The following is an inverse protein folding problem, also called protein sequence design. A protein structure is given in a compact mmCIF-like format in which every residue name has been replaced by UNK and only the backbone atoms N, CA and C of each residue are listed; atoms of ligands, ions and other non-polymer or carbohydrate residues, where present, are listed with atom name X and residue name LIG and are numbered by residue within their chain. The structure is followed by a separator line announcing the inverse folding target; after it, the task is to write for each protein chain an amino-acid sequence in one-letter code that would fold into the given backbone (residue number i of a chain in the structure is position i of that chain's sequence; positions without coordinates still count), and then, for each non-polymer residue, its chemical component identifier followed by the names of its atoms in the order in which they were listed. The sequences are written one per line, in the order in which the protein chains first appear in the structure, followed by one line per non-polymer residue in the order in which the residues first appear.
data_IF_506881162094
#
_entry.id   IF_506881162094
#
_cell.length_a   1.000
_cell.length_b   1.000
_cell.length_c   1.000
_cell.angle_alpha   90.00
_cell.angle_beta   90.00
_cell.angle_gamma   90.00
#
_symmetry.space_group_name_H-M   'P 1'
#
loop_
_entity.id
_entity.type
_entity.pdbx_description
1 polymer ?
#
# COMPACT_ATOMS: atom_id res chain seq x y z
N UNK A 1 -11.21 12.14 4.44
CA UNK A 1 -10.42 12.37 5.25
C UNK A 1 -9.46 12.62 3.93
N UNK A 2 -9.40 14.02 3.27
CA UNK A 2 -8.93 14.13 2.27
C UNK A 2 -7.41 14.71 2.12
N UNK A 3 -7.18 15.15 3.70
CA UNK A 3 -5.81 16.16 3.70
C UNK A 3 -4.80 15.16 4.51
N UNK A 4 -5.30 14.26 4.75
CA UNK A 4 -4.14 13.27 5.66
C UNK A 4 -2.70 12.57 4.67
N UNK A 5 -1.46 13.40 5.15
CA UNK A 5 -0.63 12.99 4.03
C UNK A 5 0.18 11.87 4.40
N UNK A 6 0.05 11.87 5.98
CA UNK A 6 1.03 10.32 6.62
C UNK A 6 0.31 9.64 7.54
N UNK A 7 0.25 8.36 6.98
CA UNK A 7 0.03 7.23 7.50
C UNK A 7 1.17 6.03 7.67
N UNK A 8 1.02 6.28 9.26
CA UNK A 8 2.41 5.30 9.89
C UNK A 8 1.28 4.31 10.78
N UNK A 9 1.57 3.06 9.81
CA UNK A 9 1.13 1.93 10.39
C UNK A 9 2.25 0.66 11.03
N UNK A 10 3.78 0.87 10.94
CA UNK A 10 4.78 0.64 11.19
C UNK A 10 4.52 -0.44 12.29
N UNK A 11 5.00 -1.96 13.13
CA UNK A 11 5.04 -2.12 13.41
C UNK A 11 3.50 -2.78 14.35
N UNK A 12 2.31 -2.03 13.28
CA UNK A 12 0.92 -2.62 13.42
C UNK A 12 0.57 -4.56 13.08
N UNK A 13 -0.41 -4.90 14.25
CA UNK A 13 -0.84 -6.14 13.95
C UNK A 13 -1.95 -6.16 12.84
N UNK A 14 -1.88 -5.44 11.56
CA UNK A 14 -2.96 -5.51 10.54
C UNK A 14 -2.82 -6.98 9.52
N UNK A 15 -3.82 -7.51 9.37
CA UNK A 15 -4.21 -8.42 8.51
C UNK A 15 -4.14 -7.77 6.90
N UNK A 16 -4.57 -7.49 6.93
CA UNK A 16 -5.15 -6.19 5.63
C UNK A 16 -5.27 -4.65 6.16
N UNK A 17 -5.07 -4.30 4.63
CA UNK A 17 -5.51 -2.84 4.44
C UNK A 17 -7.40 -2.53 3.69
N UNK A 18 -7.66 -1.45 4.06
CA UNK A 18 -9.00 -1.08 3.32
C UNK A 18 -9.44 -0.94 2.46
N UNK A 19 -9.82 -1.22 0.65
CA UNK A 19 -10.07 -0.96 -0.22
C UNK A 19 -10.48 0.99 -0.25
N UNK A 20 -10.80 1.20 0.62
CA UNK A 20 -10.89 2.70 1.04
C UNK A 20 -9.63 3.54 1.24
N UNK A 21 -8.63 2.48 1.54
CA UNK A 21 -6.99 3.53 1.05
C UNK A 21 -6.68 4.25 0.24
N UNK A 22 -7.58 3.94 -0.96
CA UNK A 22 -7.45 4.46 -2.12
C UNK A 22 -7.78 5.86 -2.25
N UNK A 23 -8.51 6.42 -1.25
CA UNK A 23 -9.19 7.65 -1.24
C UNK A 23 -8.51 8.79 -0.35
N UNK A 24 -7.37 8.19 -0.23
CA UNK A 24 -6.56 9.12 0.78
C UNK A 24 -5.08 9.50 -0.30
N UNK A 25 -6.27 10.44 -1.22
CA UNK A 25 -5.49 10.77 -2.58
C UNK A 25 -4.61 12.04 -2.63
N UNK A 26 -4.24 12.41 -0.89
CA UNK A 26 -3.21 13.55 -0.64
C UNK A 26 -2.40 12.69 0.13
N UNK A 27 -2.06 11.32 0.65
CA UNK A 27 -0.95 10.70 1.38
C UNK A 27 0.62 11.15 0.62
N UNK A 28 1.18 10.89 1.21
CA UNK A 28 2.72 11.15 1.08
C UNK A 28 3.23 10.15 1.29
N UNK A 29 2.97 9.32 2.31
CA UNK A 29 4.01 8.34 3.34
C UNK A 29 2.55 7.19 3.96
N UNK A 30 3.24 6.12 3.79
CA UNK A 30 2.31 4.86 4.07
C UNK A 30 3.66 4.20 4.85
N UNK A 31 3.75 3.80 5.93
CA UNK A 31 4.52 3.05 6.50
C UNK A 31 3.81 1.64 6.96
N UNK A 32 4.69 0.75 6.13
CA UNK A 32 4.62 -0.45 6.79
C UNK A 32 5.56 -1.49 7.08
N UNK A 33 6.40 -0.63 7.57
CA UNK A 33 7.60 -1.69 7.93
C UNK A 33 6.88 -2.52 9.49
N UNK A 34 7.60 -3.48 9.27
CA UNK A 34 6.97 -4.25 10.67
C UNK A 34 5.92 -4.63 10.55
N UNK A 35 5.19 -5.05 9.78
CA UNK A 35 3.68 -5.61 9.69
C UNK A 35 3.62 -6.98 9.41
N UNK A 36 4.13 -7.88 9.88
CA UNK A 36 4.06 -9.24 9.51
C UNK A 36 2.92 -9.94 9.57
N UNK A 37 1.84 -9.51 9.87
CA UNK A 37 0.39 -10.02 10.13
C UNK A 37 0.17 -9.85 8.72
N UNK A 38 0.18 -8.83 8.10
CA UNK A 38 0.27 -8.27 6.67
C UNK A 38 0.06 -9.00 6.07
N UNK A 39 -1.25 -9.62 5.37
CA UNK A 39 -1.26 -10.63 4.15
C UNK A 39 -1.12 -10.24 2.56
N UNK A 40 -1.61 -8.89 2.37
CA UNK A 40 -2.05 -8.58 1.42
C UNK A 40 -2.62 -7.14 1.75
N UNK A 41 -1.79 -5.99 0.63
CA UNK A 41 -2.65 -4.40 0.01
C UNK A 41 -3.80 -4.86 -0.55
N UNK A 42 -4.89 -4.06 -0.17
CA UNK A 42 -6.56 -4.39 -0.80
C UNK A 42 -6.08 -3.26 -2.21
N UNK A 43 -6.77 -3.68 -3.09
CA UNK A 43 -6.72 -3.07 -4.55
C UNK A 43 -7.13 -1.39 -4.52
N UNK A 44 -6.61 -0.27 -4.91
CA UNK A 44 -6.71 0.71 -4.91
C UNK A 44 -5.46 1.97 -4.48
N UNK A 45 -4.14 1.06 -4.01
CA UNK A 45 -2.94 1.77 -4.21
C UNK A 45 -2.75 2.46 -5.30
N UNK A 46 -3.07 1.83 -6.62
CA UNK A 46 -2.83 2.62 -7.65
C UNK A 46 -3.35 4.07 -7.68
N UNK A 47 -3.95 4.14 -6.74
CA UNK A 47 -5.26 5.51 -6.79
C UNK A 47 -4.52 6.63 -5.73
N UNK A 48 -3.28 6.39 -5.21
CA UNK A 48 -2.16 7.52 -4.19
C UNK A 48 -1.52 7.70 -5.04
N UNK A 49 -1.37 8.58 -5.95
CA UNK A 49 -0.50 9.04 -7.37
C UNK A 49 0.43 9.68 -6.19
N UNK A 50 -0.09 10.42 -5.07
CA UNK A 50 1.02 11.35 -4.72
C UNK A 50 1.69 10.78 -3.60
N UNK A 51 1.62 9.15 -3.32
CA UNK A 51 2.27 8.73 -2.40
C UNK A 51 4.03 8.63 -2.45
N UNK A 52 4.77 9.16 -2.06
CA UNK A 52 6.24 9.43 -2.22
C UNK A 52 7.24 8.38 -1.45
N UNK A 53 6.49 7.64 -0.16
CA UNK A 53 7.23 6.35 0.26
C UNK A 53 6.00 5.80 1.11
N UNK A 54 6.95 4.44 0.40
CA UNK A 54 6.25 2.91 0.57
C UNK A 54 6.99 2.01 1.08
N UNK A 55 7.70 1.42 2.25
CA UNK A 55 8.69 0.72 2.34
C UNK A 55 8.30 -0.67 2.05
N UNK A 56 7.41 -1.33 2.15
CA UNK A 56 6.91 -2.60 1.83
C UNK A 56 5.93 -2.48 0.87
N UNK A 57 5.75 -3.59 0.10
CA UNK A 57 4.53 -3.82 -0.61
C UNK A 57 4.88 -4.91 -0.88
N UNK A 58 3.08 -5.91 -0.58
CA UNK A 58 3.07 -7.40 -0.19
C UNK A 58 2.01 -7.69 -1.53
N UNK A 59 2.63 -8.60 -2.79
CA UNK A 59 1.82 -8.99 -3.60
C UNK A 59 0.79 -9.91 -2.89
N UNK A 60 -0.81 -10.24 -3.13
CA UNK A 60 -1.35 -11.30 -3.15
C UNK A 60 -0.78 -12.42 -4.21
N UNK A 61 -0.41 -13.21 -3.88
CA UNK A 61 -0.54 -14.66 -4.75
C UNK A 61 -1.77 -16.01 -4.89
N UNK A 62 -2.77 -15.01 -4.77
CA UNK A 62 -3.88 -16.47 -5.23
C UNK A 62 -4.74 -16.08 -6.40
N UNK A 63 -4.48 -17.18 -6.93
CA UNK A 63 -5.25 -18.27 -8.06
C UNK A 63 -6.62 -17.84 -8.53
N UNK A 64 -7.33 -16.93 -7.83
CA UNK A 64 -8.96 -16.80 -8.33
C UNK A 64 -9.69 -15.84 -7.17
N UNK A 65 -8.74 -15.18 -6.22
CA UNK A 65 -9.79 -14.58 -5.33
C UNK A 65 -9.19 -12.82 -4.98
N UNK A 66 -9.97 -11.84 -6.07
CA UNK A 66 -9.36 -10.91 -6.02
C UNK A 66 -9.30 -9.41 -5.01
N UNK A 67 -9.06 -9.98 -4.03
CA UNK A 67 -8.73 -9.28 -2.75
C UNK A 67 -7.40 -8.32 -2.74
N UNK A 68 -6.54 -8.80 -3.29
CA UNK A 68 -5.13 -8.28 -3.01
C UNK A 68 -4.83 -7.26 -3.98
N UNK A 69 -3.71 -6.04 -3.91
CA UNK A 69 -3.49 -5.51 -4.89
C UNK A 69 -1.99 -6.06 -5.96
N UNK A 70 -2.68 -6.06 -7.09
CA UNK A 70 -1.39 -6.41 -8.57
C UNK A 70 -0.31 -5.69 -8.55
N UNK A 71 0.84 -5.96 -8.59
CA UNK A 71 1.92 -5.32 -8.92
C UNK A 71 1.87 -4.32 -9.79
N UNK A 72 0.89 -4.44 -11.01
CA UNK A 72 0.94 -3.18 -12.14
C UNK A 72 0.73 -2.00 -11.81
N UNK A 73 0.17 -1.89 -10.36
CA UNK A 73 -0.96 -0.66 -9.56
C UNK A 73 0.08 0.33 -8.99
N UNK A 74 1.87 -0.49 -9.61
CA UNK A 74 2.60 0.34 -8.55
C UNK A 74 3.13 1.23 -9.87
N UNK A 75 2.89 0.71 -11.41
CA UNK A 75 3.12 1.41 -12.51
C UNK A 75 2.92 3.04 -12.49
N UNK A 76 1.85 3.61 -11.86
CA UNK A 76 1.20 4.87 -11.66
C UNK A 76 1.65 5.26 -10.67
N UNK A 77 2.24 4.81 -9.77
CA UNK A 77 2.73 5.64 -8.69
C UNK A 77 4.63 6.21 -8.87
N UNK A 78 4.36 6.69 -9.66
CA UNK A 78 5.61 7.71 -10.56
C UNK A 78 6.65 8.76 -9.37
N UNK A 79 6.10 8.95 -8.35
CA UNK A 79 6.00 9.67 -6.85
C UNK A 79 6.93 8.82 -6.10
N UNK A 80 7.08 7.64 -6.05
CA UNK A 80 7.68 6.66 -5.30
C UNK A 80 9.30 6.88 -5.56
N UNK A 81 9.68 7.33 -4.11
CA UNK A 81 11.06 7.70 -4.26
C UNK A 81 11.87 6.33 -2.88
N UNK A 82 12.98 6.38 -3.03
CA UNK A 82 14.21 5.33 -1.94
C UNK A 82 13.39 3.91 -2.15
N UNK A 83 13.84 3.53 -0.76
CA UNK A 83 13.78 1.79 -0.79
C UNK A 83 12.24 0.97 -0.73
N UNK A 84 11.71 0.46 -1.97
CA UNK A 84 10.82 -0.03 -1.76
C UNK A 84 11.19 -2.22 -1.70
N UNK A 85 10.49 -2.71 -0.77
CA UNK A 85 10.85 -4.05 -0.50
C UNK A 85 9.30 -4.44 -1.25
N UNK A 86 9.92 -5.45 -2.25
CA UNK A 86 8.53 -6.10 -2.71
C UNK A 86 8.09 -7.87 -1.88
N UNK A 87 7.36 -8.64 -1.75
CA UNK A 87 7.47 -9.60 -1.40
C UNK A 87 6.03 -10.27 -1.98
N UNK A 88 5.94 -11.39 -2.14
CA UNK A 88 5.23 -12.23 -2.27
C UNK A 88 4.84 -13.61 -1.64
#
# INVERSE_FOLDING_TARGET
LCNLQTLDLNYSKIEELPKEMGELCNLRFLGLKWTWELKFIAEGLGKLTNLRTLHRFVVCNDKGDTKGCNIRELKVLNKLQGELSIQG
#
